data_IF_238942810288
#
_entry.id   IF_238942810288
#
_cell.length_a   1.000
_cell.length_b   1.000
_cell.length_c   1.000
_cell.angle_alpha   90.00
_cell.angle_beta   90.00
_cell.angle_gamma   90.00
#
_symmetry.space_group_name_H-M   'P 1'
#
loop_
_entity.id
_entity.type
_entity.pdbx_description
1 polymer ?
#
# COMPACT_ATOMS: atom_id res chain seq x y z
N UNK A 1 -8.06 4.31 4.12
CA UNK A 1 -9.12 4.25 4.64
C UNK A 1 -8.81 2.75 5.59
N UNK A 2 -9.20 1.76 6.59
CA UNK A 2 -8.97 0.01 6.86
C UNK A 2 -10.54 -0.76 6.77
N UNK A 3 -10.39 -1.87 6.57
CA UNK A 3 -11.20 -2.20 6.76
C UNK A 3 -11.26 -3.18 7.96
N UNK A 4 -12.27 -3.03 9.38
CA UNK A 4 -12.60 -3.56 10.14
C UNK A 4 -13.48 -3.89 10.64
N UNK A 5 -14.01 -5.23 10.96
CA UNK A 5 -15.11 -5.93 11.39
C UNK A 5 -16.55 -6.01 9.90
N UNK A 6 -15.43 -6.43 9.10
CA UNK A 6 -16.45 -6.44 7.82
C UNK A 6 -16.47 -5.18 7.05
N UNK A 7 -16.15 -3.89 7.74
CA UNK A 7 -16.94 -2.52 7.12
C UNK A 7 -15.45 -1.56 6.66
N UNK A 8 -15.57 -1.18 5.67
CA UNK A 8 -14.82 0.23 5.50
C UNK A 8 -14.68 1.28 6.73
N UNK A 9 -14.24 1.74 7.30
CA UNK A 9 -13.71 3.04 8.28
C UNK A 9 -12.58 3.76 7.77
N UNK A 10 -13.09 5.28 7.54
CA UNK A 10 -11.93 6.15 7.38
C UNK A 10 -10.69 6.20 9.18
N UNK A 11 -9.53 6.28 8.73
CA UNK A 11 -8.91 6.40 9.82
C UNK A 11 -7.92 7.60 9.29
N UNK A 12 -7.47 8.19 10.68
CA UNK A 12 -6.39 9.18 10.72
C UNK A 12 -4.90 8.63 10.45
N UNK A 13 -4.00 9.67 9.59
CA UNK A 13 -2.76 8.65 9.23
C UNK A 13 -1.94 8.12 10.46
N UNK A 14 -2.43 8.45 11.44
CA UNK A 14 -1.64 8.00 12.71
C UNK A 14 -2.04 6.91 13.58
N UNK A 15 -3.44 6.25 13.17
CA UNK A 15 -4.26 5.52 13.82
C UNK A 15 -4.02 3.71 12.86
N UNK A 16 -3.12 3.40 12.05
CA UNK A 16 -3.44 1.96 11.22
C UNK A 16 -2.07 1.63 12.42
N UNK A 17 -2.60 0.38 12.33
CA UNK A 17 -1.76 -0.61 13.37
C UNK A 17 -1.55 -2.07 12.42
N UNK A 18 -0.40 -2.95 12.89
CA UNK A 18 -0.16 -3.91 12.41
C UNK A 18 -1.76 -4.99 12.52
N UNK A 19 -1.83 -5.09 10.95
CA UNK A 19 -2.56 -6.50 10.84
C UNK A 19 -3.82 -5.68 10.06
N UNK A 20 -3.74 -4.25 10.33
CA UNK A 20 -4.90 -3.65 9.28
C UNK A 20 -4.73 -3.89 7.82
N UNK A 21 -5.80 -4.45 7.41
CA UNK A 21 -6.17 -4.02 6.28
C UNK A 21 -6.82 -2.72 5.67
N UNK A 22 -5.78 -2.02 4.81
CA UNK A 22 -6.05 -0.89 4.05
C UNK A 22 -6.24 -0.47 2.90
N UNK A 23 -6.78 0.35 2.12
CA UNK A 23 -6.59 0.71 0.92
C UNK A 23 -5.66 2.09 1.03
N UNK A 24 -4.76 2.21 -0.01
CA UNK A 24 -3.94 3.03 0.01
C UNK A 24 -3.94 3.10 -1.42
N UNK A 25 -3.34 4.36 -2.03
CA UNK A 25 -3.36 4.93 -3.67
C UNK A 25 -3.03 6.34 -3.28
N UNK A 26 -2.63 6.76 -4.98
CA UNK A 26 -2.46 8.74 -4.72
C UNK A 26 -3.85 9.47 -4.02
N UNK A 27 -3.62 10.07 -3.42
CA UNK A 27 -4.52 11.37 -2.79
C UNK A 27 -5.08 12.17 -4.49
N UNK A 28 -6.17 12.47 -4.89
CA UNK A 28 -6.11 13.14 -5.61
C UNK A 28 -6.95 14.18 -5.24
N UNK A 29 -7.47 14.61 -4.11
CA UNK A 29 -8.00 15.27 -3.03
C UNK A 29 -7.86 17.10 -3.34
N UNK A 30 -8.36 17.86 -3.23
CA UNK A 30 -8.63 19.35 -3.14
C UNK A 30 -7.14 20.23 -2.00
N UNK A 31 -6.59 19.52 -1.56
CA UNK A 31 -5.31 20.22 -0.66
C UNK A 31 -4.37 19.78 -1.08
N UNK A 32 -4.17 19.23 -2.53
CA UNK A 32 -2.94 19.25 -3.16
C UNK A 32 -1.64 18.49 -2.37
N UNK A 33 -1.94 18.30 -0.67
CA UNK A 33 -0.78 17.54 0.02
C UNK A 33 -0.45 15.74 -0.91
N UNK A 34 0.85 15.63 -1.25
CA UNK A 34 1.10 14.34 -1.31
C UNK A 34 1.06 13.40 -0.23
N UNK A 35 0.02 12.72 -0.20
CA UNK A 35 -0.07 11.96 1.32
C UNK A 35 0.95 10.54 0.98
N UNK A 36 2.15 10.38 2.14
CA UNK A 36 2.84 9.71 1.98
C UNK A 36 2.29 8.50 2.21
N UNK A 37 3.24 7.08 1.71
CA UNK A 37 2.54 5.72 2.84
C UNK A 37 2.32 5.93 4.02
N UNK A 38 1.68 5.72 4.80
CA UNK A 38 1.88 6.00 6.54
C UNK A 38 2.09 5.07 7.66
N UNK A 39 2.41 3.50 6.99
CA UNK A 39 2.98 2.33 7.51
C UNK A 39 3.87 1.58 6.54
N UNK A 40 4.63 0.63 7.57
CA UNK A 40 5.38 -0.49 6.24
C UNK A 40 4.40 -1.47 6.23
N UNK A 41 3.85 -1.96 4.87
CA UNK A 41 2.56 -2.70 4.25
C UNK A 41 3.40 -3.46 3.24
N UNK A 42 2.20 -4.68 3.58
CA UNK A 42 2.49 -5.37 2.44
C UNK A 42 1.11 -5.54 1.12
N UNK A 43 1.44 -5.13 0.50
CA UNK A 43 0.44 -5.17 -1.05
C UNK A 43 0.07 -6.34 -1.10
N UNK A 44 -1.14 -6.25 -1.06
CA UNK A 44 -2.38 -7.65 -1.16
C UNK A 44 -3.23 -7.77 -2.44
N UNK A 45 -3.65 -6.58 -3.08
CA UNK A 45 -4.13 -6.41 -4.74
C UNK A 45 -3.69 -4.86 -5.37
N UNK A 46 -3.48 -5.36 -6.36
CA UNK A 46 -2.82 -3.91 -7.44
C UNK A 46 -2.00 -3.58 -7.28
N UNK A 47 -1.57 -2.35 -7.96
CA UNK A 47 0.06 -2.02 -8.18
C UNK A 47 0.25 -0.87 -7.97
N UNK A 48 1.51 -0.19 -7.53
CA UNK A 48 1.91 1.14 -7.05
C UNK A 48 3.44 1.56 -7.74
N UNK A 49 3.01 2.62 -8.29
CA UNK A 49 4.97 3.17 -8.72
C UNK A 49 4.86 4.09 -7.59
N UNK A 50 6.32 4.01 -6.78
CA UNK A 50 6.30 4.59 -5.41
C UNK A 50 7.66 5.68 -5.66
N UNK A 51 7.95 6.94 -4.92
CA UNK A 51 9.34 7.19 -4.77
C UNK A 51 9.39 6.74 -3.58
N UNK A 52 10.84 5.93 -3.51
CA UNK A 52 11.75 5.92 -2.08
C UNK A 52 12.92 6.11 -2.45
N UNK A 53 13.13 7.60 -2.73
CA UNK A 53 14.24 8.72 -2.44
C UNK A 53 14.21 8.77 -1.07
N UNK A 54 13.83 9.38 -0.21
CA UNK A 54 13.37 9.19 1.41
C UNK A 54 14.29 8.23 1.86
N UNK A 55 14.56 7.03 1.52
CA UNK A 55 14.89 5.85 2.33
C UNK A 55 16.17 5.41 1.72
N UNK A 56 16.47 5.67 0.59
CA UNK A 56 17.50 5.12 -0.67
C UNK A 56 18.66 5.97 -0.89
N UNK A 57 17.93 7.36 -0.76
CA UNK A 57 19.02 8.12 -1.49
C UNK A 57 18.81 8.24 -3.62
N UNK A 58 18.04 7.17 -3.79
CA UNK A 58 17.28 6.57 -5.75
C UNK A 58 16.15 7.61 -6.09
N UNK A 59 16.67 8.84 -6.69
CA UNK A 59 15.66 9.41 -7.70
C UNK A 59 14.46 8.23 -8.12
N UNK A 60 15.15 7.04 -9.00
CA UNK A 60 14.21 5.83 -9.44
C UNK A 60 13.01 5.70 -9.10
N UNK A 61 11.63 5.94 -9.25
CA UNK A 61 10.50 4.97 -9.21
C UNK A 61 10.88 4.05 -9.00
N UNK A 62 10.30 3.02 -8.27
CA UNK A 62 10.05 1.44 -7.41
C UNK A 62 8.55 1.19 -8.25
N UNK A 63 8.65 0.44 -9.05
CA UNK A 63 7.39 -0.37 -9.47
C UNK A 63 6.56 -1.49 -8.03
N UNK A 64 5.72 -1.56 -7.44
CA UNK A 64 5.05 -2.46 -6.63
C UNK A 64 3.79 -3.40 -7.19
N UNK A 65 4.02 -4.58 -7.14
CA UNK A 65 3.27 -5.60 -7.26
C UNK A 65 2.25 -5.98 -6.19
N UNK A 66 1.35 -6.74 -6.21
CA UNK A 66 0.86 -7.92 -5.08
C UNK A 66 1.79 -8.72 -4.94
N UNK A 67 1.89 -9.43 -3.71
CA UNK A 67 2.37 -10.32 -3.01
C UNK A 67 1.44 -11.92 -3.58
N UNK A 68 0.28 -11.57 -3.93
CA UNK A 68 -0.60 -13.06 -4.39
C UNK A 68 0.26 -14.20 -5.04
N UNK A 69 0.97 -13.46 -5.94
CA UNK A 69 1.70 -14.69 -6.97
C UNK A 69 2.64 -15.53 -6.25
N UNK A 70 3.12 -15.33 -4.79
CA UNK A 70 4.09 -15.69 -4.38
C UNK A 70 3.23 -17.49 -3.66
N UNK A 71 3.52 -18.35 -3.66
CA UNK A 71 3.49 -19.61 -2.37
C UNK A 71 3.00 -19.00 -1.25
N UNK A 72 2.13 -19.99 -0.37
CA UNK A 72 1.68 -19.37 0.82
C UNK A 72 2.35 -20.17 1.77
N UNK A 73 3.33 -20.80 1.29
CA UNK A 73 4.16 -21.18 2.35
C UNK A 73 6.08 -20.71 2.56
N UNK A 74 5.80 -19.80 1.52
CA UNK A 74 7.14 -19.08 1.44
C UNK A 74 7.36 -17.92 2.60
N UNK A 75 8.09 -17.61 2.99
CA UNK A 75 8.68 -16.91 4.18
C UNK A 75 8.87 -15.33 3.71
N UNK A 76 8.16 -14.27 4.14
CA UNK A 76 8.07 -13.40 3.70
C UNK A 76 9.79 -12.50 4.22
N UNK A 77 10.60 -12.13 3.20
CA UNK A 77 11.79 -11.31 3.27
C UNK A 77 11.58 -10.03 3.27
N UNK A 78 11.98 -9.08 3.85
CA UNK A 78 12.04 -7.69 3.48
C UNK A 78 13.59 -7.13 2.51
N UNK A 79 13.72 -8.20 2.25
CA UNK A 79 15.21 -7.95 1.45
C UNK A 79 14.78 -8.61 0.06
N UNK A 80 13.86 -9.84 -0.27
CA UNK A 80 13.70 -10.11 -1.36
C UNK A 80 12.30 -9.66 -1.70
N UNK A 81 11.12 -9.47 -1.01
CA UNK A 81 9.96 -8.72 -1.47
C UNK A 81 9.98 -7.42 -1.49
N UNK A 82 11.20 -6.69 -1.49
CA UNK A 82 11.21 -5.59 -1.45
C UNK A 82 10.11 -5.12 -3.00
N UNK A 83 9.77 -5.49 -3.71
CA UNK A 83 8.50 -5.42 -4.63
C UNK A 83 7.14 -5.60 -4.43
N UNK A 84 6.73 -5.80 -3.14
CA UNK A 84 4.96 -6.33 -3.25
C UNK A 84 5.65 -5.32 -1.56
N UNK A 85 6.26 -4.54 -1.03
CA UNK A 85 6.00 -4.08 0.47
C UNK A 85 6.53 -2.43 -0.16
N UNK A 86 5.35 -1.85 0.51
CA UNK A 86 6.00 -0.54 0.70
C UNK A 86 5.84 0.31 2.44
N UNK A 87 6.49 0.96 2.15
CA UNK A 87 7.18 1.70 3.23
C UNK A 87 7.34 3.19 3.57
N UNK A 88 6.77 3.35 5.17
CA UNK A 88 6.50 4.29 5.77
C UNK A 88 7.84 5.42 5.20
N UNK A 89 6.86 6.57 5.01
CA UNK A 89 7.43 8.17 4.38
C UNK A 89 7.71 8.11 2.74
N UNK A 90 7.20 6.95 2.30
CA UNK A 90 7.48 6.78 0.72
C UNK A 90 6.16 7.63 -0.03
N UNK A 91 6.62 7.83 -1.35
CA UNK A 91 5.44 8.71 -2.07
C UNK A 91 5.05 7.72 -3.23
N UNK A 92 3.56 7.94 -3.25
CA UNK A 92 2.95 6.82 -4.13
C UNK A 92 2.41 8.26 -5.40
N UNK A 93 3.08 8.09 -6.19
CA UNK A 93 3.26 8.82 -7.42
C UNK A 93 1.91 8.23 -8.35
N UNK A 94 1.73 6.94 -8.64
CA UNK A 94 0.62 6.11 -9.02
C UNK A 94 0.26 4.76 -8.44
N UNK A 95 -0.88 4.95 -8.53
CA UNK A 95 -1.59 3.52 -8.24
C UNK A 95 -2.30 2.94 -9.85
N UNK A 96 -2.97 1.45 -9.12
CA UNK A 96 -3.88 0.65 -9.98
C UNK A 96 -4.27 -0.49 -9.32
N UNK A 97 -5.59 -0.11 -9.39
CA UNK A 97 -6.25 -1.05 -8.24
C UNK A 97 -6.66 -2.31 -8.93
N UNK A 98 -6.78 -3.25 -8.42
CA UNK A 98 -7.43 -4.59 -9.08
C UNK A 98 -8.46 -4.92 -8.13
N UNK A 99 -9.46 -4.96 -9.58
CA UNK A 99 -11.19 -5.04 -9.33
C UNK A 99 -11.64 -6.27 -8.99
N UNK A 100 -10.21 -7.85 -9.73
CA UNK A 100 -10.91 -9.10 -9.13
C UNK A 100 -10.87 -9.51 -7.99
N UNK A 101 -10.46 -9.08 -7.07
CA UNK A 101 -10.38 -9.13 -5.44
C UNK A 101 -11.06 -9.29 -4.91
N UNK A 102 -11.81 -10.14 -4.34
CA UNK A 102 -13.09 -10.35 -3.24
C UNK A 102 -13.70 -9.26 -2.40
N UNK A 103 -12.57 -8.50 -1.78
CA UNK A 103 -13.00 -7.42 -1.19
C UNK A 103 -13.15 -6.21 -2.07
N UNK A 104 -13.99 -5.49 -1.86
CA UNK A 104 -14.40 -4.46 -2.87
C UNK A 104 -13.28 -3.07 -2.03
N UNK A 105 -13.05 -2.46 -2.70
CA UNK A 105 -12.59 -1.17 -2.37
C UNK A 105 -13.17 0.28 -2.78
N UNK A 106 -13.66 0.88 -1.71
CA UNK A 106 -14.57 1.95 -2.07
C UNK A 106 -13.85 3.12 -2.41
N UNK A 107 -12.98 3.58 -2.59
CA UNK A 107 -11.54 5.10 -2.96
C UNK A 107 -10.93 4.27 -4.57
N UNK A 108 -10.85 3.23 -4.72
CA UNK A 108 -10.25 2.57 -5.98
C UNK A 108 -8.61 2.78 -5.58
N UNK A 109 -8.76 2.48 -4.45
CA UNK A 109 -6.77 2.15 -3.99
C UNK A 109 -6.85 1.13 -4.04
N UNK A 110 -5.47 0.38 -3.92
CA UNK A 110 -4.96 -0.84 -3.76
C UNK A 110 -5.07 -1.19 -2.60
N UNK A 111 -5.45 -2.80 -2.33
CA UNK A 111 -5.22 -3.36 -0.93
C UNK A 111 -4.03 -3.58 -0.74
N UNK A 112 -4.19 -3.31 0.76
CA UNK A 112 -2.65 -3.61 1.89
C UNK A 112 -3.10 -4.49 2.61
N UNK A 113 -1.75 -4.90 3.30
CA UNK A 113 -1.81 -4.98 5.06
C UNK A 113 -0.85 -4.58 5.63
N UNK A 114 -0.97 -3.53 7.00
CA UNK A 114 0.38 -3.03 7.66
C UNK A 114 0.53 -4.35 8.37
N UNK A 115 2.21 -3.87 8.12
CA UNK A 115 3.24 -5.09 9.21
C UNK A 115 3.36 -4.63 10.24
#
# INVERSE_FOLDING_TARGET
MAHRCGKWVKLSGTDPVPGDVVSIGRSVGQSGEDKNVPADMLLLAGSAIVNEAILTGESTPQWKVSIMGRGSDERLSARRDKAHALYWGTKILQHTPDKTYHIKIPDGGCLAVVL
#
